data_IF_345958104410
#
_entry.id   IF_345958104410
#
_cell.length_a   1.000
_cell.length_b   1.000
_cell.length_c   1.000
_cell.angle_alpha   90.00
_cell.angle_beta   90.00
_cell.angle_gamma   90.00
#
_symmetry.space_group_name_H-M   'P 1'
#
loop_
_entity.id
_entity.type
_entity.pdbx_description
1 polymer ?
#
# COMPACT_ATOMS: atom_id res chain seq x y z
N UNK A 1 14.77 9.02 3.35
CA UNK A 1 12.84 7.64 4.20
C UNK A 1 13.34 6.61 2.78
N UNK A 2 14.09 5.53 3.46
CA UNK A 2 14.31 4.08 2.44
C UNK A 2 13.12 3.63 2.00
N UNK A 3 12.98 3.23 0.75
CA UNK A 3 11.74 2.70 0.34
C UNK A 3 12.26 1.03 -0.13
N UNK A 4 11.62 0.14 0.32
CA UNK A 4 11.49 -1.21 0.78
C UNK A 4 10.48 -1.79 -0.31
N UNK A 5 10.58 -2.92 -0.85
CA UNK A 5 9.71 -4.00 -1.79
C UNK A 5 8.83 -4.12 -0.27
N UNK A 6 7.61 -4.41 -0.42
CA UNK A 6 6.87 -5.03 0.76
C UNK A 6 5.92 -6.34 0.16
N UNK A 7 6.33 -7.33 0.63
CA UNK A 7 4.95 -8.74 0.26
C UNK A 7 3.56 -8.39 0.62
N UNK A 8 2.95 -8.17 0.02
CA UNK A 8 1.33 -7.69 -0.28
C UNK A 8 0.42 -8.58 1.21
N UNK A 9 0.73 -9.40 0.91
CA UNK A 9 0.31 -10.90 1.69
C UNK A 9 0.55 -10.23 3.31
N UNK A 10 1.86 -9.72 3.39
CA UNK A 10 2.07 -9.17 4.91
C UNK A 10 1.41 -7.81 5.03
N UNK A 11 0.86 -7.09 4.20
CA UNK A 11 0.11 -5.88 4.90
C UNK A 11 -1.34 -5.72 5.14
N UNK A 12 -1.26 -5.87 6.50
CA UNK A 12 -2.75 -5.64 7.11
C UNK A 12 -3.25 -3.93 7.32
N UNK A 13 -4.40 -4.18 6.41
CA UNK A 13 -5.27 -3.25 6.38
C UNK A 13 -6.16 -2.51 7.55
N UNK A 14 -5.66 -1.72 8.35
CA UNK A 14 -7.11 -1.71 9.30
C UNK A 14 -8.45 -1.24 9.01
N UNK A 15 -9.53 -1.97 9.78
CA UNK A 15 -10.45 -1.80 9.44
C UNK A 15 -11.24 -0.29 9.19
N UNK A 16 -11.06 0.43 10.28
CA UNK A 16 -11.08 1.80 10.26
C UNK A 16 -11.23 2.84 8.51
N UNK A 17 -9.94 2.04 7.84
CA UNK A 17 -9.78 2.44 6.25
C UNK A 17 -9.95 1.64 5.27
N UNK A 18 -10.73 0.71 5.47
CA UNK A 18 -11.42 -0.02 4.83
C UNK A 18 -13.18 0.55 4.26
N UNK A 19 -13.37 1.03 4.57
CA UNK A 19 -14.42 2.13 5.27
C UNK A 19 -14.00 3.10 3.58
N UNK A 20 -13.11 3.90 3.24
CA UNK A 20 -12.84 4.89 2.62
C UNK A 20 -12.16 4.31 0.94
N UNK A 21 -12.28 2.93 1.03
CA UNK A 21 -11.83 2.02 0.07
C UNK A 21 -13.08 2.75 -1.38
N UNK A 22 -12.42 2.82 -2.00
CA UNK A 22 -13.41 3.40 -3.26
C UNK A 22 -12.59 2.55 -4.97
N UNK A 23 -13.65 1.67 -5.53
CA UNK A 23 -13.24 0.74 -6.08
C UNK A 23 -13.03 1.28 -7.60
N UNK A 24 -13.80 2.29 -8.02
CA UNK A 24 -13.34 2.88 -9.55
C UNK A 24 -12.09 3.79 -9.71
N UNK A 25 -11.57 4.32 -8.19
CA UNK A 25 -10.46 4.75 -8.47
C UNK A 25 -9.47 3.54 -8.18
N UNK A 26 -9.47 2.52 -7.81
CA UNK A 26 -9.09 1.30 -7.62
C UNK A 26 -8.56 1.01 -8.89
N UNK A 27 -9.11 0.50 -9.63
CA UNK A 27 -9.28 0.65 -11.55
C UNK A 27 -8.51 1.65 -12.15
N UNK A 28 -9.03 2.85 -12.19
CA UNK A 28 -7.87 3.99 -12.62
C UNK A 28 -6.54 3.58 -11.95
N UNK A 29 -5.98 3.68 -10.95
CA UNK A 29 -5.04 3.32 -10.43
C UNK A 29 -4.14 2.29 -10.84
N UNK A 30 -4.62 1.46 -11.05
CA UNK A 30 -4.40 0.33 -11.60
C UNK A 30 -4.00 0.81 -13.35
N UNK A 31 -4.90 0.71 -13.97
CA UNK A 31 -4.06 1.27 -15.17
C UNK A 31 -3.45 2.61 -15.20
N UNK A 32 -3.25 3.37 -14.29
CA UNK A 32 -2.20 4.40 -14.26
C UNK A 32 -1.09 3.80 -13.89
N UNK A 33 -0.77 2.65 -13.15
CA UNK A 33 0.18 1.69 -12.72
C UNK A 33 0.67 0.82 -13.73
N UNK A 34 0.37 0.11 -14.53
CA UNK A 34 -0.07 -0.59 -15.40
C UNK A 34 0.80 0.43 -16.86
N UNK A 35 0.57 1.62 -17.21
CA UNK A 35 1.56 2.08 -17.83
C UNK A 35 2.94 3.04 -17.25
N UNK A 36 2.58 3.91 -16.35
CA UNK A 36 3.54 4.73 -15.64
C UNK A 36 4.11 3.69 -14.55
N UNK A 37 3.98 2.88 -13.67
CA UNK A 37 4.58 1.92 -13.02
C UNK A 37 3.91 2.98 -11.62
N UNK A 38 4.48 2.37 -10.06
CA UNK A 38 4.12 3.05 -9.52
C UNK A 38 4.57 4.50 -8.55
N UNK A 39 4.08 5.76 -8.78
CA UNK A 39 4.74 6.40 -8.93
C UNK A 39 5.19 6.98 -7.65
N UNK A 40 4.47 6.35 -6.51
CA UNK A 40 4.46 7.21 -5.20
C UNK A 40 4.23 5.52 -4.35
N UNK A 41 4.99 5.76 -3.60
CA UNK A 41 5.33 4.37 -2.46
C UNK A 41 4.39 4.58 -1.41
N UNK A 42 3.93 3.37 -0.96
CA UNK A 42 3.03 3.66 0.06
C UNK A 42 3.38 3.45 1.45
N UNK A 43 2.85 3.85 2.57
CA UNK A 43 3.28 4.22 3.72
C UNK A 43 3.12 3.02 4.69
N UNK A 44 3.83 2.00 5.26
CA UNK A 44 3.83 1.09 5.83
C UNK A 44 4.49 1.41 7.69
N UNK A 45 4.01 0.91 8.62
CA UNK A 45 4.75 0.40 9.83
C UNK A 45 5.15 -0.60 10.05
N UNK A 46 6.28 -0.62 10.30
CA UNK A 46 6.63 -2.24 10.91
C UNK A 46 6.04 -2.63 12.24
N UNK A 47 5.15 -3.73 11.80
CA UNK A 47 4.31 -4.05 13.27
C UNK A 47 5.38 -5.40 13.74
N UNK A 48 5.25 -6.11 14.85
CA UNK A 48 6.08 -7.37 15.18
C UNK A 48 5.97 -8.05 14.53
N UNK A 49 4.98 -8.52 13.69
CA UNK A 49 5.52 -9.88 12.27
C UNK A 49 4.59 -9.51 10.87
N UNK A 50 3.96 -7.85 10.93
CA UNK A 50 3.55 -7.07 9.48
C UNK A 50 3.62 -6.21 9.55
N UNK A 51 3.34 -5.55 8.17
CA UNK A 51 3.28 -4.17 8.09
C UNK A 51 1.93 -3.80 7.98
N UNK A 52 1.80 -2.44 9.12
CA UNK A 52 0.63 -1.84 8.75
C UNK A 52 0.30 -0.50 8.02
N UNK A 53 -0.63 -0.66 7.31
CA UNK A 53 -0.73 0.05 6.41
C UNK A 53 -1.13 1.39 6.99
N UNK A 54 -0.51 2.47 6.76
CA UNK A 54 -0.74 3.35 7.34
C UNK A 54 -1.62 4.71 6.41
N UNK A 55 -0.65 4.44 4.94
CA UNK A 55 -1.66 5.54 3.51
C UNK A 55 -1.31 4.59 2.54
N UNK A 56 -1.86 5.01 1.21
CA UNK A 56 -1.80 4.26 0.26
C UNK A 56 -2.75 2.98 -0.46
N UNK A 57 -4.17 2.81 0.37
CA UNK A 57 -5.01 1.84 0.48
C UNK A 57 -5.49 1.67 -1.13
N UNK A 58 -5.54 2.35 -1.80
CA UNK A 58 -6.28 2.10 -3.31
C UNK A 58 -5.37 2.03 -4.09
N UNK A 59 -3.30 2.16 -3.81
CA UNK A 59 -2.40 1.89 -4.63
C UNK A 59 -2.17 0.37 -4.18
N UNK A 60 -2.72 0.05 -2.95
CA UNK A 60 -2.45 -1.60 -2.37
C UNK A 60 -3.37 -2.53 -2.96
N UNK A 61 -4.90 -1.77 -3.45
CA UNK A 61 -5.80 -2.44 -4.12
C UNK A 61 -5.34 -2.49 -5.15
N UNK A 62 -5.10 -1.42 -6.18
CA UNK A 62 -4.85 -1.96 -7.51
C UNK A 62 -3.47 -2.57 -7.72
N UNK A 63 -2.85 -2.28 -6.83
CA UNK A 63 -1.38 -3.63 -7.37
C UNK A 63 -1.51 -4.87 -7.28
N UNK A 64 -2.44 -5.21 -6.54
CA UNK A 64 -3.35 -6.51 -5.81
C UNK A 64 -4.04 -6.77 -7.06
N UNK A 65 -4.85 -6.44 -7.49
CA UNK A 65 -5.88 -5.81 -8.85
C UNK A 65 -4.99 -6.67 -9.92
N UNK A 66 -3.99 -5.82 -9.94
CA UNK A 66 -2.59 -6.39 -11.31
C UNK A 66 -2.14 -7.94 -10.96
N UNK A 67 -2.07 -8.36 -9.81
CA UNK A 67 -1.60 -9.42 -9.71
C UNK A 67 -0.24 -9.48 -9.25
N UNK A 68 0.30 -8.54 -8.75
CA UNK A 68 1.85 -8.46 -8.02
C UNK A 68 1.74 -8.80 -6.69
N UNK A 69 3.18 -8.89 -6.60
CA UNK A 69 3.29 -9.82 -4.89
C UNK A 69 3.78 -8.60 -3.88
N UNK A 70 4.75 -8.09 -5.00
CA UNK A 70 5.82 -6.97 -3.82
C UNK A 70 5.19 -5.58 -4.21
N UNK A 71 4.75 -4.09 -2.91
CA UNK A 71 4.95 -2.93 -3.59
C UNK A 71 6.05 -2.44 -2.98
N UNK A 72 6.38 -1.26 -2.99
CA UNK A 72 6.93 -0.30 -2.66
C UNK A 72 6.70 0.33 -1.65
N UNK A 73 7.37 0.63 -0.42
CA UNK A 73 6.64 1.42 0.93
C UNK A 73 7.91 2.01 1.44
N UNK A 74 7.56 3.18 1.86
CA UNK A 74 8.67 3.92 3.11
C UNK A 74 7.87 3.24 4.13
N UNK A 75 8.97 2.64 5.08
CA UNK A 75 8.80 2.43 6.40
C UNK A 75 8.84 3.91 6.93
N UNK A 76 7.74 3.65 8.24
CA UNK A 76 8.04 4.87 8.93
C UNK A 76 7.81 4.31 10.64
N UNK A 77 8.43 5.23 11.37
CA UNK A 77 8.74 4.92 12.34
C UNK A 77 7.31 5.17 13.33
N UNK A 78 6.73 4.62 14.55
CA UNK A 78 5.64 4.80 15.36
C UNK A 78 6.03 6.59 15.62
N UNK A 79 5.44 6.96 15.40
CA UNK A 79 5.51 8.78 15.98
C UNK A 79 5.60 8.35 17.92
N UNK A 80 6.98 8.50 18.46
CA UNK A 80 6.83 8.58 19.54
C UNK A 80 5.50 9.69 20.05
N UNK A 81 4.63 9.31 20.76
CA UNK A 81 4.20 10.42 21.59
C UNK A 81 5.16 10.82 22.66
#
# INVERSE_FOLDING_TARGET
MRIVDVPIDKIYVPAAKKNTLDQDKVVELAEDILENGLQKPIYVRIGKDRYVLQEGLHRVEAVKLLGETLIEAHIVAAQRK
#
